data_IF_413785636331
#
_entry.id   IF_413785636331
#
_cell.length_a   1.000
_cell.length_b   1.000
_cell.length_c   1.000
_cell.angle_alpha   90.00
_cell.angle_beta   90.00
_cell.angle_gamma   90.00
#
_symmetry.space_group_name_H-M   'P 1'
#
loop_
_entity.id
_entity.type
_entity.pdbx_description
1 polymer ?
#
# COMPACT_ATOMS: atom_id res chain seq x y z
N UNK A 1 42.15 31.27 29.97
CA UNK A 1 41.48 31.24 29.89
C UNK A 1 41.23 29.62 28.71
N UNK A 2 40.48 28.57 29.17
CA UNK A 2 40.47 27.65 27.85
C UNK A 2 39.90 26.15 28.76
N UNK A 3 39.24 25.82 29.31
CA UNK A 3 38.17 24.78 30.28
C UNK A 3 36.90 24.68 30.27
N UNK A 4 36.33 25.77 30.94
CA UNK A 4 34.75 26.30 30.77
C UNK A 4 34.68 26.45 29.25
N UNK A 5 33.72 27.37 28.59
CA UNK A 5 34.27 27.75 27.42
C UNK A 5 33.93 26.71 26.81
N UNK A 6 34.75 25.16 26.37
CA UNK A 6 34.43 23.94 25.63
C UNK A 6 33.66 22.63 26.44
N UNK A 7 33.76 22.49 27.78
CA UNK A 7 32.13 22.17 28.42
C UNK A 7 31.22 22.54 28.31
N UNK A 8 31.07 23.92 28.33
CA UNK A 8 29.57 24.56 28.26
C UNK A 8 29.11 24.54 26.51
N UNK A 9 30.58 25.14 26.34
CA UNK A 9 30.32 24.78 24.21
C UNK A 9 29.46 23.35 23.60
N UNK A 10 30.57 22.62 24.10
CA UNK A 10 29.61 20.89 24.33
C UNK A 10 28.32 20.54 24.63
N UNK A 11 28.24 20.93 26.11
CA UNK A 11 26.94 20.58 27.17
C UNK A 11 25.94 21.16 25.70
N UNK A 12 25.90 22.77 25.09
CA UNK A 12 24.98 22.73 24.66
C UNK A 12 24.80 22.21 23.20
N UNK A 13 26.07 21.93 22.41
CA UNK A 13 25.82 21.17 21.47
C UNK A 13 25.53 19.67 21.55
N UNK A 14 25.27 18.88 22.87
CA UNK A 14 24.81 17.74 23.12
C UNK A 14 23.17 18.35 23.51
N UNK A 15 22.90 19.17 24.11
CA UNK A 15 21.77 19.60 24.18
C UNK A 15 20.52 20.03 23.40
N UNK A 16 21.42 20.41 22.10
CA UNK A 16 20.75 21.14 20.43
C UNK A 16 20.58 19.94 19.54
N UNK A 17 21.80 19.06 19.82
CA UNK A 17 21.54 17.70 19.49
C UNK A 17 20.24 16.34 19.67
N UNK A 18 19.62 16.65 20.69
CA UNK A 18 18.49 16.08 21.75
C UNK A 18 17.56 16.83 21.36
N UNK A 19 17.47 17.92 21.18
CA UNK A 19 16.53 18.92 20.64
C UNK A 19 15.69 18.31 19.11
N UNK A 20 17.17 17.90 18.15
CA UNK A 20 16.43 17.88 16.97
C UNK A 20 16.33 16.69 16.73
N UNK A 21 16.76 15.49 17.84
CA UNK A 21 16.77 13.94 17.90
C UNK A 21 14.95 14.32 17.84
N UNK A 22 14.38 14.83 19.04
CA UNK A 22 13.26 15.34 19.44
C UNK A 22 12.01 15.25 18.24
N UNK A 23 12.44 16.68 18.04
CA UNK A 23 11.82 17.29 16.59
C UNK A 23 12.00 16.05 15.75
N UNK A 24 13.34 15.78 15.28
CA UNK A 24 12.91 14.15 14.06
C UNK A 24 12.20 12.89 14.37
N UNK A 25 12.01 12.88 15.64
CA UNK A 25 11.32 11.62 16.01
C UNK A 25 9.95 12.16 16.05
N UNK A 26 9.61 13.40 16.49
CA UNK A 26 8.14 13.63 16.61
C UNK A 26 7.37 13.67 14.51
N UNK A 27 8.20 14.77 13.87
CA UNK A 27 7.89 14.81 12.45
C UNK A 27 7.66 13.22 11.91
N UNK A 28 8.22 11.99 12.37
CA UNK A 28 8.10 10.69 11.94
C UNK A 28 6.49 10.28 12.13
N UNK A 29 6.63 10.72 13.76
CA UNK A 29 5.04 10.45 13.94
C UNK A 29 4.00 10.51 13.69
N UNK A 30 4.35 12.02 13.42
CA UNK A 30 3.27 12.94 12.54
C UNK A 30 3.46 12.01 10.67
N UNK A 31 4.14 11.46 10.30
CA UNK A 31 3.83 11.00 9.12
C UNK A 31 3.68 9.44 8.86
N UNK A 32 3.57 9.20 10.27
CA UNK A 32 2.73 7.54 10.35
C UNK A 32 2.11 7.78 10.23
N UNK A 33 1.22 8.47 11.73
CA UNK A 33 -0.23 9.03 11.70
C UNK A 33 -1.07 9.46 10.22
N UNK A 34 -0.17 10.09 9.53
CA UNK A 34 -0.97 11.27 8.12
C UNK A 34 -1.20 9.91 7.22
N UNK A 35 0.23 8.84 7.20
CA UNK A 35 -0.38 7.46 6.67
C UNK A 35 -1.11 6.50 6.64
N UNK A 36 -1.17 6.09 7.78
CA UNK A 36 -2.61 5.65 8.26
C UNK A 36 -3.39 6.32 8.03
N UNK A 37 -3.73 7.49 8.05
CA UNK A 37 -5.52 7.95 7.51
C UNK A 37 -5.13 8.45 5.72
N UNK A 38 -4.11 8.37 5.23
CA UNK A 38 -4.26 8.28 3.74
C UNK A 38 -4.49 6.90 3.37
N UNK A 39 -4.37 5.65 3.84
CA UNK A 39 -4.58 4.35 3.94
C UNK A 39 -6.02 3.96 3.52
N UNK A 40 -6.71 4.91 4.38
CA UNK A 40 -8.22 4.22 4.91
C UNK A 40 -8.36 5.39 3.86
N UNK A 41 -8.78 6.88 3.32
CA UNK A 41 -8.75 7.19 2.31
C UNK A 41 -8.55 6.63 1.05
N UNK A 42 -7.74 5.80 0.91
CA UNK A 42 -7.39 5.06 -0.38
C UNK A 42 -8.68 3.25 -0.53
N UNK A 43 -9.01 3.33 1.11
CA UNK A 43 -9.71 1.97 0.98
C UNK A 43 -11.00 2.74 0.67
N UNK A 44 -11.83 3.52 1.23
CA UNK A 44 -12.96 4.09 1.03
C UNK A 44 -13.02 4.33 -0.08
N UNK A 45 -12.40 5.16 -1.18
CA UNK A 45 -12.04 5.49 -2.62
C UNK A 45 -12.05 3.77 -3.18
N UNK A 46 -11.51 2.89 -3.19
CA UNK A 46 -11.70 1.83 -3.78
C UNK A 46 -12.62 0.99 -3.02
N UNK A 47 -13.57 1.40 -2.31
CA UNK A 47 -14.73 0.49 -1.90
C UNK A 47 -15.94 1.22 -2.80
N UNK A 48 -15.68 2.80 -2.74
CA UNK A 48 -16.52 3.30 -3.65
C UNK A 48 -16.45 3.06 -5.44
N UNK A 49 -15.60 2.86 -5.79
CA UNK A 49 -15.06 2.50 -7.00
C UNK A 49 -15.76 0.97 -7.52
N UNK A 50 -15.41 0.01 -6.62
CA UNK A 50 -16.11 -0.88 -6.72
C UNK A 50 -17.61 -1.04 -6.82
N UNK A 51 -18.30 -0.19 -6.02
CA UNK A 51 -19.91 0.02 -6.05
C UNK A 51 -20.22 0.65 -7.14
N UNK A 52 -19.27 1.92 -7.49
CA UNK A 52 -19.55 1.80 -8.82
C UNK A 52 -19.96 1.28 -9.70
N UNK A 53 -18.78 0.48 -10.16
CA UNK A 53 -18.50 -0.51 -11.44
C UNK A 53 -19.45 -1.42 -10.65
N UNK A 54 -19.86 -1.66 -9.71
CA UNK A 54 -21.01 -3.19 -9.58
C UNK A 54 -22.48 -2.52 -10.27
N UNK A 55 -22.87 -1.12 -9.68
CA UNK A 55 -23.59 -0.46 -10.10
C UNK A 55 -24.08 -0.49 -11.70
N UNK A 56 -23.27 0.02 -12.18
CA UNK A 56 -22.99 -0.15 -13.77
C UNK A 56 -23.11 -1.42 -14.92
N UNK A 57 -22.73 -2.57 -13.75
CA UNK A 57 -22.31 -3.47 -14.47
C UNK A 57 -23.79 -4.75 -14.16
N UNK A 58 -24.38 -4.19 -13.15
CA UNK A 58 -25.79 -4.86 -12.47
C UNK A 58 -27.09 -4.10 -13.82
N UNK A 59 -26.59 -2.68 -14.15
CA UNK A 59 -27.35 -1.71 -15.27
C UNK A 59 -27.76 -1.82 -16.45
N UNK A 60 -25.84 -2.03 -17.09
CA UNK A 60 -25.77 -2.12 -18.73
C UNK A 60 -25.27 -3.42 -18.75
N UNK A 61 -24.52 -4.19 -17.67
CA UNK A 61 -23.56 -5.58 -18.20
C UNK A 61 -22.42 -5.25 -18.06
N UNK A 62 -22.02 -6.19 -17.20
CA UNK A 62 -19.97 -6.46 -17.26
C UNK A 62 -19.41 -6.21 -18.75
N UNK A 63 -20.29 -6.34 -19.77
CA UNK A 63 -19.48 -6.27 -21.12
C UNK A 63 -19.87 -4.96 -22.08
N UNK A 64 -20.87 -4.21 -21.14
CA UNK A 64 -21.43 -3.02 -22.18
C UNK A 64 -20.21 -1.55 -22.33
N UNK A 65 -20.27 -1.01 -23.33
CA UNK A 65 -19.38 0.28 -23.49
C UNK A 65 -19.98 1.35 -22.17
N UNK A 66 -20.83 1.30 -21.07
CA UNK A 66 -20.52 1.93 -20.12
C UNK A 66 -19.93 1.25 -18.80
N UNK A 67 -19.55 0.15 -18.84
CA UNK A 67 -18.40 -0.46 -18.19
C UNK A 67 -17.60 -0.16 -18.50
N UNK A 68 -17.07 0.07 -19.18
CA UNK A 68 -15.75 0.33 -19.80
C UNK A 68 -15.28 1.90 -19.47
N UNK A 69 -16.33 2.84 -19.69
CA UNK A 69 -16.61 4.25 -19.13
C UNK A 69 -15.75 4.46 -17.83
N UNK A 70 -16.88 3.40 -17.19
CA UNK A 70 -16.78 3.80 -15.52
C UNK A 70 -15.30 3.07 -14.96
N UNK A 71 -14.57 2.52 -15.83
CA UNK A 71 -12.90 2.38 -15.59
C UNK A 71 -13.14 0.59 -16.20
N UNK A 72 -14.00 0.08 -15.72
CA UNK A 72 -13.76 -1.38 -15.89
C UNK A 72 -12.98 -2.18 -17.09
N UNK A 73 -12.47 -3.50 -16.88
CA UNK A 73 -12.38 -4.08 -18.38
C UNK A 73 -13.80 -5.10 -18.73
N UNK A 74 -14.26 -4.64 -19.98
CA UNK A 74 -15.48 -5.66 -20.62
C UNK A 74 -15.37 -7.30 -20.34
N UNK A 75 -16.02 -7.80 -20.03
CA UNK A 75 -15.70 -9.68 -19.86
C UNK A 75 -15.17 -10.24 -21.44
N UNK A 76 -15.35 -9.57 -22.49
CA UNK A 76 -14.74 -9.70 -23.53
C UNK A 76 -13.47 -9.87 -23.91
N UNK A 77 -13.06 -8.38 -23.24
CA UNK A 77 -12.04 -8.21 -23.28
C UNK A 77 -10.51 -8.42 -22.33
N UNK A 78 -11.38 -8.98 -21.32
CA UNK A 78 -10.15 -9.71 -20.45
C UNK A 78 -9.74 -10.89 -21.03
N UNK A 79 -8.25 -11.00 -20.33
CA UNK A 79 -7.35 -12.00 -21.01
C UNK A 79 -7.68 -12.89 -19.47
N UNK A 80 -8.09 -14.26 -20.29
CA UNK A 80 -8.39 -15.32 -19.51
C UNK A 80 -6.88 -16.10 -19.28
N UNK A 81 -6.48 -16.73 -17.89
CA UNK A 81 -5.21 -17.30 -17.39
C UNK A 81 -5.26 -18.20 -18.12
N UNK A 82 -4.22 -18.99 -18.99
CA UNK A 82 -4.37 -20.17 -19.34
C UNK A 82 -4.00 -21.85 -18.23
N UNK A 83 -5.14 -21.94 -18.22
CA UNK A 83 -5.22 -23.59 -17.40
C UNK A 83 -3.85 -24.30 -17.35
N UNK A 84 -2.91 -24.31 -16.53
CA UNK A 84 -1.97 -25.45 -16.91
C UNK A 84 -2.32 -26.69 -16.48
N UNK A 85 -2.38 -27.80 -17.74
CA UNK A 85 -2.65 -29.34 -17.50
C UNK A 85 -1.68 -29.51 -15.93
N UNK A 86 -2.23 -29.78 -15.10
CA UNK A 86 -1.48 -30.82 -14.20
C UNK A 86 -1.02 -32.01 -15.25
N UNK A 87 0.43 -32.19 -15.69
CA UNK A 87 0.96 -33.74 -15.20
C UNK A 87 0.56 -34.75 -14.62
N UNK A 88 0.18 -35.76 -14.87
CA UNK A 88 -0.45 -37.24 -14.40
C UNK A 88 1.24 -37.39 -13.85
N UNK A 89 1.18 -37.36 -12.41
CA UNK A 89 2.78 -37.89 -11.74
C UNK A 89 2.38 -39.61 -11.74
N UNK A 90 3.39 -40.16 -12.85
CA UNK A 90 2.71 -41.62 -12.73
C UNK A 90 3.24 -42.16 -11.34
N UNK A 91 2.60 -43.61 -10.36
CA UNK A 91 2.62 -44.30 -9.54
C UNK A 91 3.93 -45.43 -9.18
N UNK A 92 4.27 -44.28 -8.11
CA UNK A 92 5.65 -44.68 -7.17
C UNK A 92 5.24 -46.16 -6.53
N UNK A 93 6.43 -47.12 -6.82
CA UNK A 93 6.61 -48.26 -6.97
C UNK A 93 6.86 -49.13 -5.43
N UNK A 94 6.19 -49.52 -4.85
CA UNK A 94 5.91 -50.21 -3.50
C UNK A 94 7.45 -50.86 -3.29
N UNK A 95 8.13 -50.83 -2.07
CA UNK A 95 9.33 -51.46 -1.50
C UNK A 95 8.71 -52.59 -1.23
N UNK A 96 9.35 -53.81 -1.42
CA UNK A 96 9.23 -54.84 -0.56
C UNK A 96 10.55 -55.29 0.04
#
# INVERSE_FOLDING_TARGET
>A
MGKGLSIQAYSALVEKTRQRVDAYNATVAMLDADRVVMQEAEKELQELTEKMLLGVAIEFGKDSPEYKIAGGIRKSERKRPDRKKANQSEPHPALS
#
